data_IF_662716455312
#
_entry.id   IF_662716455312
#
_cell.length_a   1.000
_cell.length_b   1.000
_cell.length_c   1.000
_cell.angle_alpha   90.00
_cell.angle_beta   90.00
_cell.angle_gamma   90.00
#
_symmetry.space_group_name_H-M   'P 1'
#
loop_
_entity.id
_entity.type
_entity.pdbx_description
1 polymer ?
#
# COMPACT_ATOMS: atom_id res chain seq x y z
N UNK A 1 -35.01 15.18 29.65
CA UNK A 1 -34.46 15.66 31.33
C UNK A 1 -34.02 17.66 30.47
N UNK A 2 -34.28 18.86 31.12
CA UNK A 2 -34.03 20.08 30.71
C UNK A 2 -32.23 20.31 31.36
N UNK A 3 -31.66 20.46 30.16
CA UNK A 3 -30.03 21.14 30.66
C UNK A 3 -30.21 21.94 31.05
N UNK A 4 -29.94 23.28 31.86
CA UNK A 4 -29.70 24.34 32.21
C UNK A 4 -29.70 24.57 33.45
N UNK A 5 -29.58 24.43 34.66
CA UNK A 5 -29.05 24.54 35.99
C UNK A 5 -27.97 24.35 36.80
N UNK A 6 -27.21 25.16 36.39
CA UNK A 6 -25.56 25.43 37.23
C UNK A 6 -25.54 24.71 38.69
N UNK A 7 -27.20 25.25 39.24
CA UNK A 7 -26.95 25.15 40.56
C UNK A 7 -27.92 23.41 40.81
N UNK A 8 -28.15 22.68 40.29
CA UNK A 8 -28.99 21.60 40.97
C UNK A 8 -27.92 20.47 41.18
N UNK A 9 -27.53 19.87 42.42
CA UNK A 9 -27.09 18.71 42.97
C UNK A 9 -27.15 17.73 41.50
N UNK A 10 -25.94 17.18 41.68
CA UNK A 10 -25.90 16.05 40.59
C UNK A 10 -26.09 15.22 41.40
N UNK A 11 -27.11 14.86 41.42
CA UNK A 11 -28.21 13.16 41.91
C UNK A 11 -27.42 12.25 41.46
N UNK A 12 -26.60 11.58 40.35
CA UNK A 12 -25.92 10.67 40.44
C UNK A 12 -24.66 10.66 39.16
N UNK A 13 -23.14 11.02 40.07
CA UNK A 13 -21.83 10.54 39.01
C UNK A 13 -21.34 9.15 38.77
N UNK A 14 -21.64 8.83 37.59
CA UNK A 14 -21.99 7.67 36.98
C UNK A 14 -20.18 7.38 36.64
N UNK A 15 -19.66 6.99 36.54
CA UNK A 15 -17.95 6.96 36.22
C UNK A 15 -18.04 4.94 35.32
N UNK A 16 -18.61 5.69 34.27
CA UNK A 16 -18.16 4.27 32.94
C UNK A 16 -16.49 3.90 33.03
N UNK A 17 -16.03 3.31 33.85
CA UNK A 17 -14.91 2.37 33.62
C UNK A 17 -15.23 1.53 32.40
N UNK A 18 -14.75 1.41 31.27
CA UNK A 18 -14.85 0.63 30.33
C UNK A 18 -13.40 -0.07 30.27
N UNK A 19 -13.19 -1.36 30.05
CA UNK A 19 -12.04 -1.73 29.92
C UNK A 19 -11.49 -1.84 28.40
N UNK A 20 -10.42 -0.83 28.52
CA UNK A 20 -9.88 -0.94 26.66
C UNK A 20 -8.89 -2.36 27.05
N UNK A 21 -9.66 -3.16 26.67
CA UNK A 21 -8.50 -4.22 26.55
C UNK A 21 -7.52 -3.82 25.05
N UNK A 22 -6.63 -3.90 25.74
CA UNK A 22 -4.78 -3.58 24.55
C UNK A 22 -5.29 -4.07 23.79
N UNK A 23 -5.10 -3.27 22.24
CA UNK A 23 -4.76 -4.25 20.56
C UNK A 23 -3.91 -6.01 21.06
N UNK A 24 -4.36 -6.53 20.49
CA UNK A 24 -3.70 -8.08 20.83
C UNK A 24 -2.47 -7.62 19.40
N UNK A 25 -1.55 -7.84 20.43
CA UNK A 25 0.03 -8.26 19.86
C UNK A 25 0.04 -9.27 18.59
N UNK A 26 -0.57 -10.26 19.26
CA UNK A 26 -0.83 -11.04 17.81
C UNK A 26 -0.07 -12.50 18.53
N UNK A 27 0.31 -13.96 18.11
CA UNK A 27 0.54 -14.92 18.57
C UNK A 27 1.88 -15.33 18.49
N UNK A 28 2.45 -14.31 17.37
CA UNK A 28 4.16 -14.20 16.71
C UNK A 28 4.40 -13.33 16.41
N UNK A 29 5.59 -12.90 16.72
CA UNK A 29 6.34 -11.28 16.51
C UNK A 29 6.98 -11.39 14.99
N UNK A 30 7.06 -10.76 14.06
CA UNK A 30 7.63 -11.03 12.81
C UNK A 30 9.06 -10.38 13.49
N UNK A 31 8.99 -9.78 14.00
CA UNK A 31 10.70 -9.04 14.07
C UNK A 31 11.57 -10.28 14.59
N UNK A 32 11.12 -10.82 15.71
CA UNK A 32 11.77 -12.05 16.33
C UNK A 32 12.10 -13.09 15.46
N UNK A 33 11.07 -13.97 14.68
CA UNK A 33 11.09 -14.75 13.97
C UNK A 33 11.72 -14.51 12.18
N UNK A 34 11.48 -12.94 11.17
CA UNK A 34 12.40 -12.72 10.55
C UNK A 34 13.49 -12.22 10.86
N UNK A 35 13.78 -11.59 11.57
CA UNK A 35 15.80 -12.18 12.55
C UNK A 35 16.35 -13.05 12.20
N UNK A 36 15.77 -14.11 13.00
CA UNK A 36 16.45 -15.74 13.10
C UNK A 36 16.38 -15.62 11.80
N UNK A 37 15.87 -15.87 10.98
CA UNK A 37 15.61 -16.49 9.50
C UNK A 37 16.49 -15.64 8.67
N UNK A 38 16.67 -14.75 8.91
CA UNK A 38 17.56 -14.12 8.04
C UNK A 38 19.34 -14.03 8.67
N UNK A 39 19.20 -14.27 10.19
CA UNK A 39 20.61 -15.08 10.59
C UNK A 39 20.91 -16.27 9.78
N UNK A 40 19.75 -16.94 9.73
CA UNK A 40 19.75 -18.93 9.57
C UNK A 40 20.19 -18.68 7.78
N UNK A 41 19.35 -17.86 7.08
CA UNK A 41 19.79 -17.56 5.67
C UNK A 41 21.10 -16.96 5.47
N UNK A 42 21.94 -16.33 6.20
CA UNK A 42 23.33 -15.86 6.23
C UNK A 42 23.92 -17.35 6.35
N UNK A 43 24.03 -17.50 7.50
CA UNK A 43 24.56 -19.18 8.14
C UNK A 43 24.48 -20.27 7.05
N UNK A 44 23.64 -20.33 6.94
CA UNK A 44 23.07 -21.35 5.41
C UNK A 44 23.56 -21.50 4.28
N UNK A 45 23.37 -19.59 3.69
CA UNK A 45 23.80 -19.59 2.53
C UNK A 45 25.32 -19.74 2.77
N UNK A 46 26.17 -19.45 3.58
CA UNK A 46 27.72 -19.46 3.73
C UNK A 46 28.26 -20.69 3.57
N UNK A 47 27.68 -21.78 4.58
CA UNK A 47 27.64 -22.94 4.74
C UNK A 47 27.60 -23.68 3.26
N UNK A 48 26.07 -23.27 2.61
CA UNK A 48 26.28 -24.22 1.34
C UNK A 48 27.33 -23.54 0.08
N UNK A 49 27.44 -22.27 -0.23
CA UNK A 49 28.90 -21.85 -0.56
C UNK A 49 29.60 -22.58 -0.73
N UNK A 50 30.42 -22.72 0.72
CA UNK A 50 31.63 -23.53 1.12
C UNK A 50 31.36 -25.28 0.59
N UNK A 51 30.31 -25.77 0.74
CA UNK A 51 29.94 -27.06 0.65
C UNK A 51 30.10 -27.16 -0.94
N UNK A 52 29.33 -26.47 -2.25
CA UNK A 52 29.73 -26.02 -3.43
C UNK A 52 31.24 -25.64 -3.85
N UNK A 53 31.74 -25.86 -3.04
CA UNK A 53 33.30 -25.46 -3.68
C UNK A 53 33.68 -23.45 -4.39
N UNK A 54 32.43 -22.92 -3.77
CA UNK A 54 32.81 -21.46 -3.69
C UNK A 54 33.56 -20.86 -2.93
N UNK A 55 34.53 -20.68 -2.85
CA UNK A 55 35.54 -19.93 -1.84
C UNK A 55 34.97 -18.25 -2.27
N UNK A 56 34.08 -18.00 -1.09
CA UNK A 56 33.88 -16.63 -0.85
C UNK A 56 34.88 -15.89 -0.50
N UNK A 57 35.08 -14.41 -1.16
CA UNK A 57 36.31 -13.75 -0.61
C UNK A 57 36.06 -13.47 1.18
N UNK A 58 36.69 -13.07 1.82
CA UNK A 58 36.52 -12.67 3.50
C UNK A 58 35.60 -10.78 2.91
N UNK A 59 36.20 -10.29 1.93
CA UNK A 59 35.21 -8.83 1.92
C UNK A 59 33.87 -9.38 1.29
N UNK A 60 33.82 -10.42 0.43
CA UNK A 60 31.97 -10.60 0.36
C UNK A 60 31.37 -10.78 1.55
N UNK A 61 31.72 -11.82 1.91
CA UNK A 61 31.20 -12.30 3.15
C UNK A 61 30.99 -11.12 4.15
N UNK A 62 32.02 -10.28 4.12
CA UNK A 62 31.61 -9.37 5.13
C UNK A 62 30.41 -8.19 4.59
N UNK A 63 30.28 -8.10 3.09
CA UNK A 63 29.30 -7.26 2.15
C UNK A 63 28.10 -8.42 2.88
N UNK A 64 28.19 -9.30 2.61
CA UNK A 64 27.06 -9.82 2.82
C UNK A 64 26.26 -9.87 3.97
N UNK A 65 27.13 -10.36 5.36
CA UNK A 65 26.77 -9.75 6.50
C UNK A 65 26.08 -7.94 7.23
N UNK A 66 27.37 -7.16 5.80
CA UNK A 66 26.43 -5.78 6.38
C UNK A 66 24.78 -5.86 5.45
N UNK A 67 24.78 -6.62 4.19
CA UNK A 67 22.90 -6.72 3.95
C UNK A 67 22.20 -7.09 4.79
N UNK A 68 22.90 -8.09 5.30
CA UNK A 68 21.86 -9.05 6.38
C UNK A 68 21.52 -7.64 7.33
N UNK A 69 22.47 -7.20 7.69
CA UNK A 69 22.22 -6.03 8.67
C UNK A 69 21.39 -4.78 8.18
N UNK A 70 21.34 -4.69 7.24
CA UNK A 70 20.62 -3.65 6.22
C UNK A 70 19.28 -4.03 6.34
N UNK A 71 18.83 -4.97 6.16
CA UNK A 71 17.53 -5.93 5.52
C UNK A 71 16.11 -5.50 7.41
N UNK A 72 17.46 -5.66 8.21
CA UNK A 72 16.50 -5.49 9.44
C UNK A 72 15.45 -4.48 9.87
N UNK A 73 16.08 -2.82 9.38
CA UNK A 73 14.53 -2.34 9.05
C UNK A 73 13.49 -2.57 9.13
N UNK A 74 13.42 -3.34 7.35
CA UNK A 74 12.44 -3.89 6.60
C UNK A 74 11.90 -4.99 7.36
N UNK A 75 12.54 -5.96 8.40
CA UNK A 75 11.78 -6.75 8.73
C UNK A 75 11.19 -5.79 9.75
N UNK A 76 11.62 -5.41 10.73
CA UNK A 76 11.01 -4.61 11.94
C UNK A 76 9.38 -3.81 11.62
N UNK A 77 9.68 -3.65 10.52
CA UNK A 77 8.24 -2.65 10.10
C UNK A 77 7.36 -3.87 9.83
N UNK A 78 7.50 -5.18 9.44
CA UNK A 78 6.72 -6.34 9.20
C UNK A 78 5.35 -6.14 10.80
N UNK A 79 4.21 -6.84 10.44
CA UNK A 79 3.09 -7.15 11.23
C UNK A 79 3.47 -8.26 11.97
N UNK A 80 2.76 -8.23 13.44
CA UNK A 80 3.13 -9.93 14.10
C UNK A 80 1.88 -10.44 13.47
N UNK A 81 1.99 -12.05 13.48
CA UNK A 81 0.93 -12.51 13.14
C UNK A 81 -0.29 -12.70 13.70
N UNK A 82 -1.25 -12.68 13.80
CA UNK A 82 -2.94 -12.91 14.11
C UNK A 82 -2.67 -11.66 15.38
N UNK A 83 -2.16 -10.55 15.22
CA UNK A 83 -2.27 -9.20 15.96
C UNK A 83 -3.43 -8.49 15.35
N UNK A 84 -4.15 -7.86 15.78
CA UNK A 84 -5.14 -7.05 14.82
C UNK A 84 -4.85 -6.54 13.85
N UNK A 85 -5.26 -6.25 13.00
CA UNK A 85 -4.92 -5.77 11.39
C UNK A 85 -4.55 -4.56 11.51
N UNK A 86 -3.28 -4.09 10.93
CA UNK A 86 -3.02 -2.31 11.18
C UNK A 86 -4.06 -2.25 9.60
N UNK A 87 -4.70 -1.36 10.14
CA UNK A 87 -5.61 -0.50 8.91
C UNK A 87 -5.42 0.18 8.72
N UNK A 88 -4.71 0.39 7.49
CA UNK A 88 -4.34 1.64 6.81
C UNK A 88 -5.38 2.73 6.74
N UNK A 89 -5.21 4.09 7.17
CA UNK A 89 -5.65 5.36 7.04
C UNK A 89 -6.53 5.69 5.41
N UNK A 90 -6.07 4.80 4.57
CA UNK A 90 -6.48 4.86 2.92
C UNK A 90 -6.99 3.25 2.36
N UNK A 91 -7.25 2.62 3.76
CA UNK A 91 -7.47 1.51 3.22
C UNK A 91 -8.98 1.42 2.24
N UNK A 92 -8.77 0.04 1.45
CA UNK A 92 -9.98 -0.46 0.80
C UNK A 92 -10.91 -0.94 1.71
N UNK A 93 -12.14 -0.62 1.12
CA UNK A 93 -13.28 -0.56 2.03
C UNK A 93 -13.57 -2.57 1.87
N UNK A 94 -15.01 -3.14 2.44
CA UNK A 94 -15.79 -4.45 2.16
C UNK A 94 -17.09 -3.55 1.47
N UNK A 95 -17.11 -4.24 0.34
CA UNK A 95 -18.92 -4.78 -0.23
C UNK A 95 -19.73 -4.80 0.80
N UNK A 96 -19.83 -4.44 2.09
CA UNK A 96 -20.88 -5.31 2.79
C UNK A 96 -22.27 -4.43 2.56
N UNK A 97 -23.40 -5.51 2.93
CA UNK A 97 -24.83 -5.47 2.44
C UNK A 97 -25.25 -4.41 3.90
N UNK A 98 -25.87 -3.32 3.21
CA UNK A 98 -26.31 -2.25 4.46
C UNK A 98 -28.37 -2.37 4.41
N UNK A 99 -28.65 -2.49 5.56
CA UNK A 99 -29.91 -2.72 5.44
C UNK A 99 -30.99 -1.16 5.97
N UNK A 100 -31.09 -1.09 4.69
CA UNK A 100 -32.40 0.18 5.00
C UNK A 100 -33.99 0.06 6.19
N UNK A 101 -34.51 1.31 6.22
CA UNK A 101 -35.71 1.40 7.20
C UNK A 101 -36.53 0.32 6.46
N UNK A 102 -36.85 0.25 5.15
CA UNK A 102 -37.98 -0.87 4.50
C UNK A 102 -37.38 -2.07 4.29
N UNK A 103 -36.18 -2.53 5.23
CA UNK A 103 -36.11 -4.27 5.11
C UNK A 103 -35.44 -4.32 3.64
N UNK A 104 -34.92 -3.21 3.00
CA UNK A 104 -34.34 -3.64 1.69
C UNK A 104 -32.44 -3.57 2.35
N UNK A 105 -31.97 -4.59 1.89
CA UNK A 105 -30.63 -4.56 1.60
C UNK A 105 -29.74 -3.96 0.20
N UNK A 106 -28.75 -2.98 0.35
CA UNK A 106 -28.09 -2.24 -0.84
C UNK A 106 -26.60 -2.72 -0.23
N UNK A 107 -25.55 -2.69 -1.21
CA UNK A 107 -24.02 -2.57 -0.86
C UNK A 107 -23.67 -0.96 -0.97
N UNK A 108 -22.41 -1.21 -0.64
CA UNK A 108 -22.09 0.07 -0.43
C UNK A 108 -21.35 0.43 -1.76
N UNK A 109 -21.40 -0.35 -2.37
CA UNK A 109 -20.94 -0.08 -4.02
C UNK A 109 -21.73 0.18 -4.66
N UNK A 110 -23.05 -0.11 -4.74
CA UNK A 110 -24.18 0.51 -5.19
C UNK A 110 -24.40 1.89 -4.93
N UNK A 111 -24.56 1.96 -3.44
CA UNK A 111 -24.61 3.40 -2.97
C UNK A 111 -23.71 4.82 -3.32
N UNK A 112 -22.76 4.08 -3.94
CA UNK A 112 -21.12 5.13 -4.52
C UNK A 112 -21.58 5.20 -5.87
N UNK A 113 -22.46 4.43 -6.65
CA UNK A 113 -22.81 3.85 -8.04
C UNK A 113 -23.35 5.43 -8.68
N UNK A 114 -22.49 6.00 -9.34
CA UNK A 114 -22.85 7.30 -10.23
C UNK A 114 -22.31 8.78 -9.85
N UNK A 115 -21.83 8.42 -8.67
CA UNK A 115 -21.03 9.92 -7.42
C UNK A 115 -19.85 9.53 -7.66
N UNK A 116 -18.94 10.53 -7.12
CA UNK A 116 -17.63 10.98 -7.45
C UNK A 116 -17.40 10.48 -5.69
N UNK A 117 -17.77 10.56 -4.51
CA UNK A 117 -17.65 10.19 -3.26
C UNK A 117 -18.93 9.92 -2.76
N UNK A 118 -18.43 8.72 -1.66
CA UNK A 118 -19.96 8.64 -1.11
C UNK A 118 -19.34 8.92 0.66
N UNK A 119 -20.29 10.15 1.05
CA UNK A 119 -19.83 10.47 2.82
C UNK A 119 -20.58 9.53 3.25
N UNK A 120 -19.95 8.91 4.67
CA UNK A 120 -20.56 8.53 5.85
C UNK A 120 -20.49 8.74 7.11
N UNK A 121 -21.81 9.17 7.94
CA UNK A 121 -21.52 9.31 9.21
C UNK A 121 -21.85 7.80 9.75
N UNK A 122 -20.78 7.46 10.29
CA UNK A 122 -20.31 6.27 10.89
C UNK A 122 -21.36 6.74 12.94
N UNK A 123 -21.89 5.41 13.17
CA UNK A 123 -23.05 6.53 14.33
C UNK A 123 -22.98 5.21 15.27
N UNK A 124 -22.89 5.36 16.37
CA UNK A 124 -22.96 4.05 17.66
C UNK A 124 -24.37 4.72 17.85
N UNK A 125 -25.44 3.56 18.40
CA UNK A 125 -26.71 3.84 19.00
C UNK A 125 -26.35 4.48 20.42
N UNK A 126 -27.44 5.91 20.39
CA UNK A 126 -27.50 6.60 21.29
C UNK A 126 -26.65 8.44 21.28
N UNK A 127 -25.53 7.79 20.18
CA UNK A 127 -24.69 9.07 20.30
C UNK A 127 -25.29 10.38 19.82
N UNK A 128 -24.49 11.41 20.66
CA UNK A 128 -24.90 12.63 20.47
C UNK A 128 -24.31 13.34 19.35
N UNK A 129 -23.46 13.07 18.71
CA UNK A 129 -22.47 13.55 17.55
C UNK A 129 -23.09 13.72 16.10
N UNK A 130 -24.37 12.78 15.88
CA UNK A 130 -25.44 13.12 14.91
C UNK A 130 -25.85 13.84 14.45
N UNK A 131 -26.14 14.77 15.30
CA UNK A 131 -26.57 16.18 15.14
C UNK A 131 -25.58 17.22 14.45
N UNK A 132 -24.25 16.89 14.60
CA UNK A 132 -23.14 17.92 14.54
C UNK A 132 -22.66 17.13 13.07
N UNK A 133 -22.76 16.15 12.93
CA UNK A 133 -22.49 15.37 11.37
C UNK A 133 -23.38 15.55 10.29
N UNK A 134 -24.27 15.79 10.95
CA UNK A 134 -25.88 16.00 10.04
C UNK A 134 -25.59 17.56 9.49
N UNK A 135 -25.21 18.32 10.24
CA UNK A 135 -25.31 20.11 10.08
C UNK A 135 -24.24 20.12 9.22
N UNK A 136 -23.47 19.33 9.35
CA UNK A 136 -21.75 19.50 8.17
C UNK A 136 -21.83 18.98 6.66
N UNK A 137 -22.74 17.68 6.94
CA UNK A 137 -23.22 16.92 5.72
C UNK A 137 -23.89 17.95 5.07
N UNK A 138 -25.15 18.29 5.54
CA UNK A 138 -26.00 19.28 4.31
C UNK A 138 -25.41 20.63 4.36
N UNK A 139 -24.50 20.69 4.82
CA UNK A 139 -23.13 22.16 4.49
C UNK A 139 -22.59 21.71 3.47
N UNK A 140 -22.09 20.64 3.04
CA UNK A 140 -21.31 19.80 2.19
C UNK A 140 -21.99 19.42 1.13
N UNK A 141 -23.07 19.08 1.17
CA UNK A 141 -23.81 18.65 0.19
C UNK A 141 -24.66 20.20 -0.64
N UNK A 142 -24.69 21.38 0.18
CA UNK A 142 -24.60 22.67 -0.64
C UNK A 142 -23.94 23.24 -1.46
N UNK A 143 -22.36 22.65 -1.35
CA UNK A 143 -20.95 23.00 -2.14
C UNK A 143 -20.90 21.37 -2.96
N UNK A 144 -21.08 20.62 -2.87
CA UNK A 144 -20.62 19.10 -3.63
C UNK A 144 -22.03 18.73 -4.81
N UNK A 145 -23.05 19.31 -3.86
CA UNK A 145 -24.23 18.92 -4.82
C UNK A 145 -24.34 17.31 -5.49
N UNK A 146 -25.07 16.78 -6.31
CA UNK A 146 -25.10 15.85 -7.07
C UNK A 146 -23.70 14.92 -6.98
N UNK A 147 -22.23 15.07 -7.05
CA UNK A 147 -21.39 14.94 -6.99
C UNK A 147 -21.02 13.83 -5.84
N UNK A 148 -21.60 14.09 -4.72
CA UNK A 148 -21.41 13.01 -3.66
C UNK A 148 -22.55 12.38 -3.18
N UNK A 149 -23.04 11.01 -2.68
CA UNK A 149 -24.28 10.68 -2.33
C UNK A 149 -23.83 10.67 -0.40
N UNK A 150 -24.76 10.80 0.43
CA UNK A 150 -24.59 10.86 1.77
C UNK A 150 -25.21 9.86 2.27
N UNK A 151 -24.52 8.99 3.20
CA UNK A 151 -25.27 8.45 4.31
C UNK A 151 -25.39 8.14 5.67
N UNK A 152 -25.96 7.56 6.59
CA UNK A 152 -25.71 7.27 7.59
C UNK A 152 -25.98 5.98 7.99
N UNK A 153 -24.56 5.40 8.81
CA UNK A 153 -24.27 3.99 9.33
C UNK A 153 -24.57 3.67 10.56
N UNK A 154 -25.64 3.03 11.24
CA UNK A 154 -25.48 2.95 12.76
C UNK A 154 -25.07 1.22 13.09
N UNK A 155 -23.87 1.19 13.81
CA UNK A 155 -22.53 -0.02 13.61
C UNK A 155 -22.42 -0.17 15.39
N UNK A 156 -22.09 -1.37 15.78
CA UNK A 156 -21.57 -1.80 16.83
C UNK A 156 -22.31 -2.77 17.28
N UNK A 157 -21.74 -3.10 19.12
CA UNK A 157 -22.20 -4.43 18.87
C UNK A 157 -24.03 -3.96 19.56
N UNK A 158 -24.70 -4.62 18.98
CA UNK A 158 -26.22 -4.72 19.36
C UNK A 158 -27.04 -4.00 18.84
N UNK A 159 -26.33 -3.37 17.95
CA UNK A 159 -26.93 -2.36 16.60
C UNK A 159 -28.68 -2.83 16.27
N UNK A 160 -29.68 -2.19 16.06
CA UNK A 160 -31.08 -2.44 15.11
C UNK A 160 -31.33 -1.31 14.93
N UNK A 161 -32.57 -2.14 13.91
CA UNK A 161 -33.19 -1.45 12.95
C UNK A 161 -34.08 -0.37 13.59
N UNK A 162 -34.53 -0.78 15.20
CA UNK A 162 -35.09 0.57 16.04
C UNK A 162 -34.39 1.74 16.33
N UNK A 163 -32.62 1.68 15.88
CA UNK A 163 -31.93 2.78 16.01
C UNK A 163 -31.76 3.58 15.31
N UNK A 164 -31.53 2.55 13.89
CA UNK A 164 -32.14 3.72 12.02
C UNK A 164 -33.35 4.24 12.16
N UNK A 165 -34.55 4.30 12.73
CA UNK A 165 -35.44 4.79 12.90
C UNK A 165 -35.56 5.39 14.11
N UNK A 166 -34.97 5.37 14.96
CA UNK A 166 -34.78 7.09 15.51
C UNK A 166 -33.74 7.66 15.15
N UNK A 167 -32.64 7.42 14.44
CA UNK A 167 -32.16 8.59 14.45
C UNK A 167 -32.22 8.94 12.93
N UNK A 168 -33.05 8.54 11.97
CA UNK A 168 -34.02 8.94 10.87
C UNK A 168 -34.69 10.08 11.14
N UNK A 169 -35.50 9.56 12.07
CA UNK A 169 -36.38 10.44 13.14
C UNK A 169 -35.66 11.98 13.86
N UNK A 170 -34.78 11.76 14.69
CA UNK A 170 -33.89 12.70 14.75
C UNK A 170 -32.94 13.60 13.82
N UNK A 171 -32.68 13.29 13.01
CA UNK A 171 -32.09 13.90 11.95
C UNK A 171 -32.63 14.31 11.11
N UNK A 172 -33.96 14.38 10.93
CA UNK A 172 -34.96 14.89 9.50
C UNK A 172 -34.55 15.04 8.04
N UNK A 173 -33.16 14.43 7.69
CA UNK A 173 -31.71 14.57 6.92
C UNK A 173 -32.53 13.85 5.90
N UNK A 174 -32.41 14.65 4.36
CA UNK A 174 -33.01 14.51 3.40
C UNK A 174 -31.99 12.82 2.69
N UNK A 175 -30.84 12.46 3.41
CA UNK A 175 -30.65 11.15 3.19
C UNK A 175 -31.20 9.78 4.11
N UNK A 176 -30.67 8.77 3.76
CA UNK A 176 -31.00 7.57 3.99
C UNK A 176 -29.96 6.88 5.04
N UNK A 177 -30.49 6.71 6.37
CA UNK A 177 -29.90 5.63 7.18
C UNK A 177 -29.68 4.35 7.18
N UNK A 178 -29.08 3.32 7.48
CA UNK A 178 -28.78 2.14 7.48
C UNK A 178 -28.18 1.44 8.44
N UNK A 179 -28.62 -0.04 8.54
CA UNK A 179 -28.20 -0.71 9.79
C UNK A 179 -27.20 -1.99 8.95
N UNK A 180 -25.66 -1.69 9.70
CA UNK A 180 -24.84 -2.80 9.80
C UNK A 180 -24.84 -3.80 10.74
N UNK A 181 -25.32 -5.01 10.08
CA UNK A 181 -25.97 -5.84 11.48
C UNK A 181 -24.77 -6.56 11.73
N UNK A 182 -23.88 -6.86 11.49
CA UNK A 182 -22.80 -8.05 11.69
C UNK A 182 -21.04 -6.93 12.25
N UNK A 183 -21.71 -5.29 11.90
CA UNK A 183 -20.63 -4.73 12.18
C UNK A 183 -19.41 -4.81 10.93
N UNK A 184 -19.60 -5.46 9.54
CA UNK A 184 -19.02 -6.01 8.64
C UNK A 184 -18.64 -5.07 7.57
N UNK A 185 -19.15 -3.72 7.43
CA UNK A 185 -18.50 -2.30 7.35
C UNK A 185 -17.60 -1.78 8.16
N UNK A 186 -18.25 -1.68 9.39
CA UNK A 186 -17.20 -1.18 10.78
C UNK A 186 -15.75 -1.70 10.54
N UNK A 187 -15.51 -3.14 10.62
CA UNK A 187 -14.51 -3.97 11.08
C UNK A 187 -13.79 -3.33 9.83
N UNK A 188 -14.36 -2.61 8.73
CA UNK A 188 -12.96 -2.53 7.52
C UNK A 188 -12.73 -1.45 7.38
N UNK A 189 -12.67 -0.78 8.50
CA UNK A 189 -12.16 1.08 8.21
C UNK A 189 -11.33 1.01 9.79
N UNK A 190 -10.54 2.25 9.33
CA UNK A 190 -9.48 2.31 10.55
C UNK A 190 -10.02 2.75 11.52
N UNK A 191 -11.17 3.44 11.50
CA UNK A 191 -11.82 3.83 12.84
C UNK A 191 -12.59 2.86 13.89
N UNK A 192 -12.83 1.31 13.04
CA UNK A 192 -13.67 0.54 13.74
C UNK A 192 -15.26 1.01 13.92
N UNK A 193 -15.49 0.25 14.76
CA UNK A 193 -17.15 0.22 14.94
C UNK A 193 -17.35 1.77 16.31
N UNK A 194 -16.69 2.86 15.57
CA UNK A 194 -16.85 3.77 16.46
C UNK A 194 -17.75 5.17 15.82
N UNK A 195 -18.14 6.63 16.21
CA UNK A 195 -18.34 6.93 15.42
C UNK A 195 -17.58 8.07 14.72
N UNK A 196 -18.00 8.25 13.47
CA UNK A 196 -16.98 9.02 12.72
C UNK A 196 -17.49 9.58 11.30
N UNK A 197 -16.76 10.31 10.56
CA UNK A 197 -17.20 10.81 9.51
C UNK A 197 -15.73 10.15 8.32
N UNK A 198 -16.09 9.17 7.23
CA UNK A 198 -15.60 8.60 6.64
C UNK A 198 -16.10 9.13 5.12
N UNK A 199 -14.93 9.19 4.07
CA UNK A 199 -15.08 9.74 2.63
C UNK A 199 -14.94 8.65 1.96
N UNK A 200 -15.26 7.77 1.09
CA UNK A 200 -15.18 6.79 0.34
C UNK A 200 -14.98 7.59 -1.54
N UNK A 201 -13.59 6.77 -1.84
CA UNK A 201 -13.51 7.05 -2.94
C UNK A 201 -14.34 6.22 -3.97
N UNK A 202 -14.61 6.76 -5.76
CA UNK A 202 -14.92 5.70 -6.53
C UNK A 202 -14.32 4.43 -6.45
N UNK A 203 -13.21 4.00 -6.11
CA UNK A 203 -12.25 2.96 -6.08
C UNK A 203 -12.74 2.34 -4.82
N UNK A 204 -13.21 2.47 -4.23
CA UNK A 204 -14.04 2.02 -2.67
C UNK A 204 -12.44 1.74 -1.61
N UNK A 205 -12.05 3.18 -2.11
CA UNK A 205 -10.77 2.96 -0.19
C UNK A 205 -11.49 4.53 0.43
N UNK A 206 -10.80 4.10 1.34
CA UNK A 206 -11.27 5.71 2.33
C UNK A 206 -10.53 6.65 1.53
N UNK A 207 -10.25 7.50 1.54
CA UNK A 207 -10.38 8.81 0.99
C UNK A 207 -10.00 9.84 2.13
N UNK A 208 -10.87 10.19 2.94
CA UNK A 208 -10.78 10.75 4.50
C UNK A 208 -11.30 9.94 5.44
N UNK A 209 -11.04 9.74 7.14
CA UNK A 209 -11.50 9.40 7.90
C UNK A 209 -11.15 10.60 8.69
N UNK A 210 -12.13 10.47 10.08
CA UNK A 210 -12.52 11.81 11.16
C UNK A 210 -13.10 10.90 12.30
N UNK A 211 -12.60 10.99 13.27
CA UNK A 211 -13.39 10.45 14.43
C UNK A 211 -14.56 11.42 15.31
N UNK A 212 -15.58 10.91 15.95
CA UNK A 212 -16.95 12.00 16.04
C UNK A 212 -17.49 12.51 14.86
N UNK A 213 -16.73 13.82 14.76
CA UNK A 213 -17.38 14.68 13.67
C UNK A 213 -16.23 15.54 12.58
N UNK A 214 -16.50 15.65 11.21
CA UNK A 214 -15.84 16.17 10.56
C UNK A 214 -16.63 17.88 9.79
N UNK A 215 -15.34 18.64 10.33
CA UNK A 215 -15.78 20.07 8.90
C UNK A 215 -16.14 20.07 7.82
N UNK A 216 -17.32 20.77 7.62
CA UNK A 216 -17.57 20.80 5.60
C UNK A 216 -16.48 21.01 5.14
N UNK A 217 -15.34 22.15 5.55
CA UNK A 217 -14.23 21.96 4.46
C UNK A 217 -13.03 21.19 4.63
N UNK A 218 -13.07 20.23 5.51
CA UNK A 218 -12.41 18.85 5.32
C UNK A 218 -12.85 18.06 4.68
N UNK A 219 -14.12 17.82 4.10
CA UNK A 219 -14.68 16.84 3.44
C UNK A 219 -14.87 17.32 2.24
N UNK A 220 -14.84 18.76 1.56
CA UNK A 220 -15.53 19.45 0.51
C UNK A 220 -13.61 19.27 0.25
N UNK A 221 -12.69 19.24 0.84
CA UNK A 221 -11.65 19.22 0.12
C UNK A 221 -10.79 18.00 0.30
N UNK A 222 -11.22 17.16 1.31
CA UNK A 222 -11.15 15.28 0.76
C UNK A 222 -12.36 14.91 -0.87
N UNK A 223 -13.01 15.58 -0.70
CA UNK A 223 -13.91 14.94 -1.88
C UNK A 223 -12.83 15.80 -3.35
N UNK A 224 -12.46 16.72 -3.00
CA UNK A 224 -11.86 17.45 -4.64
C UNK A 224 -10.30 17.14 -4.46
N UNK A 225 -9.91 15.76 -3.78
CA UNK A 225 -8.52 15.68 -3.60
C UNK A 225 -8.70 14.52 -4.63
N UNK A 226 -10.05 13.80 -4.47
CA UNK A 226 -9.74 12.02 -5.34
C UNK A 226 -9.77 11.98 -6.46
N UNK A 227 -9.96 13.58 -7.62
CA UNK A 227 -9.37 14.03 -8.99
C UNK A 227 -8.05 14.28 -8.99
N UNK A 228 -7.51 14.85 -8.04
CA UNK A 228 -6.45 14.79 -7.74
C UNK A 228 -5.53 13.85 -6.98
N UNK A 229 -5.41 12.44 -7.28
CA UNK A 229 -4.30 11.21 -6.24
C UNK A 229 -4.66 11.12 -5.11
N UNK A 230 -5.74 11.58 -4.57
CA UNK A 230 -5.89 11.74 -3.03
C UNK A 230 -5.29 11.60 -2.22
N UNK A 231 -4.57 11.65 -0.95
CA UNK A 231 -4.05 11.69 0.06
C UNK A 231 -2.86 11.34 -0.39
N UNK A 232 -2.33 10.61 -1.60
CA UNK A 232 -1.14 10.21 -1.96
C UNK A 232 -0.32 10.87 -2.40
N UNK A 233 1.22 10.75 -2.76
CA UNK A 233 1.96 10.95 -2.70
C UNK A 233 3.40 10.89 -3.46
N UNK A 234 3.87 11.58 -4.59
CA UNK A 234 4.77 11.07 -5.21
C UNK A 234 6.33 10.61 -4.36
N UNK A 235 6.34 11.23 -3.23
CA UNK A 235 7.45 11.23 -2.23
C UNK A 235 7.54 9.78 -1.62
N UNK A 236 6.42 9.37 -1.67
CA UNK A 236 6.60 7.73 -0.90
C UNK A 236 7.83 6.81 -1.59
N UNK A 237 7.73 7.17 -2.59
CA UNK A 237 9.13 6.59 -2.83
C UNK A 237 10.30 6.80 -2.50
N UNK A 238 10.41 7.87 -2.45
CA UNK A 238 11.63 8.55 -1.78
C UNK A 238 11.85 8.26 -0.33
N UNK A 239 10.66 8.14 0.37
CA UNK A 239 10.75 7.45 2.16
C UNK A 239 11.37 5.93 1.84
N UNK A 240 11.08 5.14 1.03
CA UNK A 240 11.60 4.12 0.58
C UNK A 240 13.32 3.77 0.61
N UNK A 241 13.97 5.15 0.62
CA UNK A 241 15.23 4.89 0.48
C UNK A 241 15.79 4.66 1.78
N UNK A 242 15.30 5.41 2.95
CA UNK A 242 15.62 5.11 4.08
C UNK A 242 14.90 3.92 4.66
N UNK A 243 15.34 2.51 4.39
CA UNK A 243 14.75 1.56 5.18
C UNK A 243 14.89 0.27 3.99
N UNK A 244 14.51 -0.09 3.43
CA UNK A 244 14.47 -1.36 2.47
C UNK A 244 15.27 -0.56 1.13
N UNK A 245 15.43 0.29 0.56
CA UNK A 245 16.13 0.90 -0.41
C UNK A 245 17.90 1.01 -0.08
N UNK A 246 18.04 0.97 1.58
CA UNK A 246 19.42 0.68 1.66
C UNK A 246 20.15 -0.22 1.51
N UNK A 247 20.00 -1.74 1.35
CA UNK A 247 20.23 -3.08 0.92
C UNK A 247 19.82 -3.15 -0.04
N UNK A 248 19.29 -2.45 -0.84
CA UNK A 248 18.73 -2.16 -2.47
C UNK A 248 20.43 -2.15 -3.26
N UNK A 249 21.31 -0.83 -2.35
CA UNK A 249 22.81 -0.43 -2.80
C UNK A 249 23.41 -1.37 -2.47
N UNK A 250 23.42 -2.08 -2.36
CA UNK A 250 24.42 -3.43 -2.53
C UNK A 250 23.90 -4.02 -4.01
N UNK A 251 22.93 -4.19 -4.38
CA UNK A 251 22.59 -4.40 -5.66
C UNK A 251 22.52 -3.69 -6.57
N UNK A 252 22.73 -2.32 -6.52
CA UNK A 252 22.96 -1.42 -7.15
C UNK A 252 24.20 -0.96 -7.52
N UNK A 253 25.18 -1.85 -7.05
CA UNK A 253 27.14 -1.26 -6.98
C UNK A 253 27.35 -1.86 -9.05
N UNK A 254 28.05 -1.16 -9.34
CA UNK A 254 28.32 -0.84 -10.89
C UNK A 254 29.71 -1.72 -10.97
N UNK A 255 29.59 -2.83 -12.49
CA UNK A 255 30.64 -3.57 -12.56
C UNK A 255 31.48 -3.71 -13.10
N UNK A 256 30.99 -2.53 -14.32
CA UNK A 256 32.14 -1.88 -14.83
C UNK A 256 32.84 -0.50 -15.10
N UNK A 257 33.63 0.30 -15.40
CA UNK A 257 34.11 1.26 -14.93
C UNK A 257 32.92 1.93 -16.31
N UNK A 258 33.06 3.26 -15.93
CA UNK A 258 31.95 4.08 -17.28
C UNK A 258 33.33 4.10 -18.70
N UNK A 259 32.41 4.23 -19.84
CA UNK A 259 33.23 4.02 -20.61
C UNK A 259 32.56 4.96 -21.65
N UNK A 260 33.42 6.18 -22.83
CA UNK A 260 32.62 7.02 -23.46
C UNK A 260 31.71 5.86 -24.49
N UNK A 261 30.64 6.39 -25.27
CA UNK A 261 29.75 5.50 -26.35
C UNK A 261 30.87 5.93 -27.47
N UNK A 262 31.30 4.74 -28.68
CA UNK A 262 31.85 5.07 -29.66
C UNK A 262 30.53 5.69 -30.47
N UNK A 263 29.86 5.88 -30.65
CA UNK A 263 28.74 6.69 -31.28
C UNK A 263 28.34 7.72 -30.24
N UNK A 264 28.25 9.26 -30.75
CA UNK A 264 27.71 10.68 -30.26
C UNK A 264 25.97 10.11 -29.69
N UNK A 265 25.73 9.40 -28.26
CA UNK A 265 24.34 9.48 -28.02
C UNK A 265 23.63 10.93 -27.66
N UNK A 266 22.59 10.81 -27.38
CA UNK A 266 21.62 12.24 -26.53
C UNK A 266 22.39 12.29 -25.12
N UNK A 267 22.83 12.95 -24.57
CA UNK A 267 23.33 13.32 -23.05
C UNK A 267 22.01 13.16 -22.49
N UNK A 268 22.51 12.90 -21.43
CA UNK A 268 21.50 11.79 -20.34
C UNK A 268 20.98 10.87 -20.47
N UNK A 269 21.43 9.99 -21.63
CA UNK A 269 20.56 8.60 -22.36
C UNK A 269 21.23 7.59 -21.64
N UNK A 270 21.92 7.51 -20.90
CA UNK A 270 22.15 6.29 -19.42
C UNK A 270 21.45 6.97 -18.37
N UNK A 271 21.37 7.73 -17.93
CA UNK A 271 20.16 8.26 -16.44
C UNK A 271 18.90 7.85 -16.65
N UNK A 272 18.45 8.56 -18.17
CA UNK A 272 16.92 8.24 -18.44
C UNK A 272 16.60 6.89 -18.87
N UNK A 273 17.23 6.01 -19.29
CA UNK A 273 17.55 4.64 -19.18
C UNK A 273 17.24 3.97 -18.33
N UNK A 274 18.48 4.52 -17.28
CA UNK A 274 18.08 3.72 -15.74
C UNK A 274 16.72 4.04 -15.40
N UNK A 275 16.22 5.45 -14.97
CA UNK A 275 14.83 6.18 -14.86
C UNK A 275 13.68 5.04 -15.25
N UNK A 276 13.71 4.86 -17.06
CA UNK A 276 12.84 3.93 -17.44
C UNK A 276 12.65 2.98 -17.06
N UNK A 277 13.59 2.39 -16.94
CA UNK A 277 14.04 0.32 -16.66
C UNK A 277 13.94 0.51 -15.25
N UNK A 278 14.30 0.92 -14.06
CA UNK A 278 13.57 1.25 -12.57
C UNK A 278 12.33 1.64 -12.85
N UNK A 279 11.94 2.29 -13.72
CA UNK A 279 10.03 2.48 -13.32
C UNK A 279 9.38 1.87 -14.29
N UNK A 280 9.92 0.98 -15.10
CA UNK A 280 9.10 0.04 -15.59
C UNK A 280 8.71 -1.25 -14.98
N UNK A 281 10.15 -1.96 -13.79
CA UNK A 281 9.91 -2.87 -12.99
C UNK A 281 8.66 -2.41 -11.68
N UNK A 282 9.12 -0.99 -11.02
CA UNK A 282 8.03 -0.47 -10.29
C UNK A 282 6.28 -0.64 -10.64
N UNK A 283 6.30 -0.43 -12.06
CA UNK A 283 4.78 -0.03 -12.86
C UNK A 283 4.28 -1.71 -13.05
N UNK A 284 5.63 -2.97 -13.36
CA UNK A 284 5.23 -4.17 -13.81
C UNK A 284 4.31 -4.61 -12.52
N UNK A 285 4.81 -4.41 -10.96
CA UNK A 285 4.36 -4.76 -9.81
C UNK A 285 3.09 -4.25 -9.56
N UNK A 286 3.09 -2.93 -9.76
CA UNK A 286 1.45 -2.13 -9.59
C UNK A 286 0.35 -2.58 -10.37
N UNK A 287 0.70 -3.12 -11.33
CA UNK A 287 0.01 -2.97 -12.37
C UNK A 287 -1.13 -3.92 -12.51
N UNK A 288 -1.07 -4.84 -12.03
CA UNK A 288 -2.03 -5.90 -11.63
C UNK A 288 -3.57 -5.63 -10.53
N UNK A 289 -2.93 -4.58 -9.27
CA UNK A 289 -3.98 -4.00 -8.46
C UNK A 289 -4.38 -2.49 -9.63
N UNK A 290 -3.76 -2.21 -10.50
CA UNK A 290 -3.90 -1.01 -10.82
C UNK A 290 -5.35 -1.13 -11.78
N UNK A 291 -4.78 -2.30 -12.42
CA UNK A 291 -6.07 -3.00 -13.96
C UNK A 291 -7.37 -3.69 -12.75
N UNK A 292 -7.35 -4.14 -11.52
CA UNK A 292 -8.30 -4.80 -11.14
C UNK A 292 -9.19 -3.58 -9.92
N UNK A 293 -8.48 -2.28 -10.29
CA UNK A 293 -9.56 -1.44 -9.96
C UNK A 293 -10.15 -0.67 -10.81
N UNK A 294 -9.67 -0.39 -12.09
CA UNK A 294 -10.41 0.26 -13.05
C UNK A 294 -11.86 -1.06 -13.58
N UNK A 295 -11.17 -2.12 -13.21
CA UNK A 295 -12.44 -3.33 -14.02
C UNK A 295 -13.25 -3.32 -13.51
N UNK A 296 -14.46 -3.50 -14.06
CA UNK A 296 -16.01 -3.74 -12.78
C UNK A 296 -15.73 -5.29 -12.24
N UNK A 297 -15.19 -5.43 -11.43
CA UNK A 297 -15.10 -6.91 -10.64
C UNK A 297 -15.35 -6.57 -9.30
N UNK A 298 -15.96 -6.99 -8.62
CA UNK A 298 -16.42 -6.90 -7.32
C UNK A 298 -15.28 -7.22 -6.02
N UNK A 299 -15.49 -6.29 -5.21
CA UNK A 299 -14.51 -6.73 -4.16
C UNK A 299 -13.65 -7.63 -3.79
N UNK A 300 -14.57 -8.62 -3.75
CA UNK A 300 -13.89 -10.23 -3.15
C UNK A 300 -12.92 -10.17 -4.13
N UNK A 301 -12.86 -9.91 -5.44
CA UNK A 301 -11.55 -10.26 -6.41
C UNK A 301 -10.66 -9.27 -5.77
N UNK A 302 -10.70 -8.05 -5.24
CA UNK A 302 -9.73 -7.37 -5.03
C UNK A 302 -9.09 -7.83 -3.55
N UNK A 303 -9.89 -8.26 -2.48
CA UNK A 303 -8.88 -8.85 -1.63
C UNK A 303 -8.49 -10.21 -2.05
N UNK A 304 -9.03 -10.90 -2.46
CA UNK A 304 -8.08 -12.21 -3.25
C UNK A 304 -7.24 -11.77 -4.26
N UNK A 305 -7.00 -10.75 -4.64
CA UNK A 305 -5.96 -10.21 -5.48
C UNK A 305 -4.29 -10.04 -4.27
N UNK A 306 -4.85 -9.63 -3.27
CA UNK A 306 -3.39 -9.36 -2.11
C UNK A 306 -2.98 -11.10 -2.03
N UNK A 307 -3.26 -11.80 -1.92
CA UNK A 307 -2.92 -13.20 -1.54
C UNK A 307 -2.35 -13.68 -2.71
N UNK A 308 -2.77 -13.56 -4.12
CA UNK A 308 -2.15 -13.72 -5.39
C UNK A 308 -1.04 -12.83 -5.14
N UNK A 309 -0.54 -11.45 -5.02
CA UNK A 309 0.00 -10.69 -4.84
C UNK A 309 1.23 -11.50 -4.49
N UNK A 310 0.90 -11.42 -2.79
CA UNK A 310 1.82 -12.42 -2.14
C UNK A 310 2.48 -13.64 -2.42
N UNK A 311 1.53 -14.30 -3.01
CA UNK A 311 2.19 -15.50 -3.11
C UNK A 311 3.21 -15.32 -5.19
N UNK A 312 2.76 -14.44 -5.02
CA UNK A 312 3.50 -13.61 -6.56
C UNK A 312 5.06 -13.10 -6.10
N UNK A 313 5.08 -12.22 -5.33
CA UNK A 313 6.28 -11.69 -4.65
C UNK A 313 6.99 -13.38 -3.78
N UNK A 314 6.97 -14.19 -2.92
CA UNK A 314 7.10 -15.29 -2.81
C UNK A 314 7.90 -16.12 -3.98
N UNK A 315 6.60 -16.15 -4.77
CA UNK A 315 7.68 -17.13 -6.25
C UNK A 315 8.83 -16.35 -6.82
N UNK A 316 8.96 -15.05 -6.80
CA UNK A 316 10.01 -13.84 -7.43
C UNK A 316 11.22 -14.21 -6.14
N UNK A 317 10.94 -13.84 -4.74
CA UNK A 317 12.00 -14.12 -3.98
C UNK A 317 12.32 -15.40 -4.29
N UNK A 318 11.78 -16.89 -3.72
CA UNK A 318 13.10 -17.65 -4.49
C UNK A 318 13.43 -17.78 -5.52
N UNK A 319 12.97 -17.82 -6.45
CA UNK A 319 13.63 -17.59 -8.07
C UNK A 319 14.94 -16.78 -8.07
N UNK A 320 14.55 -15.59 -7.35
CA UNK A 320 16.22 -15.07 -7.08
C UNK A 320 16.66 -15.77 -6.20
N UNK A 321 16.38 -16.36 -5.47
CA UNK A 321 17.44 -16.89 -4.10
C UNK A 321 18.04 -18.14 -5.17
N UNK A 322 17.24 -18.61 -6.48
CA UNK A 322 17.56 -19.77 -6.94
C UNK A 322 19.04 -19.53 -8.37
N UNK A 323 18.65 -17.79 -8.95
CA UNK A 323 18.90 -17.70 -10.24
C UNK A 323 19.66 -16.49 -10.26
N UNK A 324 19.22 -15.59 -8.78
CA UNK A 324 19.76 -14.10 -9.06
C UNK A 324 19.41 -13.04 -9.43
N UNK A 325 17.73 -13.49 -10.24
CA UNK A 325 17.15 -12.05 -10.57
C UNK A 325 15.64 -13.66 -11.06
N UNK A 326 14.01 -13.12 -10.47
CA UNK A 326 13.20 -13.32 -11.06
C UNK A 326 12.91 -13.46 -12.73
N UNK A 327 12.20 -14.40 -12.97
CA UNK A 327 12.35 -14.44 -14.70
C UNK A 327 11.71 -13.22 -15.28
N UNK A 328 10.52 -12.81 -14.73
CA UNK A 328 9.82 -11.65 -15.37
C UNK A 328 10.84 -10.50 -15.37
N UNK A 329 11.65 -10.20 -14.37
CA UNK A 329 13.12 -8.84 -14.33
C UNK A 329 13.79 -9.10 -15.69
N UNK A 330 14.07 -10.15 -16.21
CA UNK A 330 15.09 -10.61 -16.88
C UNK A 330 14.36 -10.44 -18.52
N UNK A 331 13.06 -10.89 -18.54
CA UNK A 331 11.89 -10.80 -19.66
C UNK A 331 11.73 -9.20 -19.90
N UNK A 332 11.07 -8.75 -18.83
CA UNK A 332 11.47 -7.23 -19.11
C UNK A 332 12.48 -6.43 -19.16
N UNK A 333 13.69 -6.87 -18.87
CA UNK A 333 14.47 -5.57 -19.10
C UNK A 333 15.55 -6.12 -20.88
N UNK A 334 15.47 -7.22 -20.86
CA UNK A 334 15.33 -8.04 -22.75
C UNK A 334 14.55 -7.08 -23.60
N UNK A 335 13.33 -6.69 -23.33
CA UNK A 335 12.37 -6.17 -23.97
C UNK A 335 12.38 -5.04 -24.38
N UNK A 336 12.94 -3.99 -22.79
CA UNK A 336 13.67 -2.89 -22.64
C UNK A 336 14.72 -2.60 -24.01
N UNK A 337 15.81 -3.58 -23.15
CA UNK A 337 17.27 -3.42 -23.94
C UNK A 337 16.73 -3.32 -25.78
N UNK A 338 15.89 -4.40 -26.36
CA UNK A 338 16.04 -4.54 -27.80
C UNK A 338 14.83 -3.13 -28.48
N UNK A 339 13.92 -2.61 -27.53
CA UNK A 339 13.78 -1.51 -27.88
C UNK A 339 14.65 0.13 -28.08
N UNK A 340 15.89 0.00 -27.66
CA UNK A 340 16.53 1.18 -27.91
C UNK A 340 17.13 1.07 -29.02
N UNK A 341 18.05 2.09 -29.39
CA UNK A 341 18.70 1.84 -30.83
C UNK A 341 20.05 0.95 -30.96
N UNK A 342 20.48 0.55 -31.90
CA UNK A 342 21.53 0.03 -31.75
C UNK A 342 22.75 0.12 -31.17
N UNK A 343 23.30 1.45 -31.52
CA UNK A 343 24.07 2.77 -30.87
C UNK A 343 23.93 2.50 -29.08
N UNK A 344 22.87 2.33 -28.69
CA UNK A 344 22.64 2.47 -27.22
C UNK A 344 22.84 1.05 -26.68
N UNK A 345 22.56 -0.40 -27.70
CA UNK A 345 22.53 -1.35 -26.88
C UNK A 345 23.71 -2.03 -27.12
N UNK A 346 24.94 -1.59 -28.22
CA UNK A 346 26.02 -2.06 -28.37
C UNK A 346 26.90 -1.53 -27.02
N UNK A 347 26.76 -0.03 -26.80
CA UNK A 347 27.30 0.48 -25.65
C UNK A 347 26.93 -0.02 -24.01
N UNK A 348 25.48 -0.17 -24.34
CA UNK A 348 25.31 -0.75 -22.68
C UNK A 348 24.95 -1.96 -22.63
N UNK A 349 25.65 -2.49 -21.69
CA UNK A 349 25.06 -4.29 -21.80
C UNK A 349 23.68 -4.66 -21.17
N UNK A 350 23.05 -5.55 -21.87
CA UNK A 350 21.71 -6.08 -21.12
C UNK A 350 22.06 -6.52 -19.96
N UNK A 351 22.79 -6.99 -19.64
CA UNK A 351 23.15 -7.55 -17.92
C UNK A 351 22.53 -6.28 -16.97
N UNK A 352 23.44 -5.17 -17.10
CA UNK A 352 22.97 -3.95 -16.78
C UNK A 352 21.65 -2.70 -16.74
N UNK A 353 20.87 -3.16 -17.78
CA UNK A 353 19.85 -3.22 -17.82
C UNK A 353 18.60 -4.20 -17.23
N UNK A 354 18.80 -5.18 -17.21
CA UNK A 354 18.37 -6.91 -16.39
C UNK A 354 18.43 -5.86 -15.07
N UNK A 355 19.70 -5.78 -14.51
CA UNK A 355 20.03 -5.20 -12.97
C UNK A 355 18.77 -3.55 -12.79
N UNK A 356 18.90 -3.07 -13.10
CA UNK A 356 18.38 -1.78 -13.25
C UNK A 356 16.79 -2.19 -13.04
N UNK A 357 15.69 -3.12 -13.96
CA UNK A 357 14.64 -3.78 -13.59
C UNK A 357 14.75 -4.22 -12.37
N UNK A 358 15.58 -4.90 -12.21
CA UNK A 358 15.39 -5.99 -11.32
C UNK A 358 15.24 -5.02 -9.76
N UNK A 359 15.79 -3.71 -9.56
CA UNK A 359 15.83 -2.80 -8.73
C UNK A 359 14.70 -2.15 -8.75
N UNK A 360 13.83 -1.91 -10.19
CA UNK A 360 12.84 -1.27 -10.00
C UNK A 360 11.34 -2.57 -9.32
N UNK A 361 11.53 -3.59 -9.87
CA UNK A 361 10.94 -4.47 -9.54
C UNK A 361 10.85 -4.81 -8.23
N UNK A 362 11.99 -4.84 -7.32
CA UNK A 362 11.86 -4.43 -5.84
C UNK A 362 11.55 -3.27 -4.88
N UNK A 363 12.13 -2.37 -5.62
CA UNK A 363 11.43 -1.05 -5.54
C UNK A 363 9.84 -0.85 -5.67
N UNK A 364 9.20 -1.63 -6.41
CA UNK A 364 7.48 -1.75 -6.70
C UNK A 364 7.39 -2.94 -5.36
N UNK A 365 7.95 -3.31 -5.25
CA UNK A 365 7.36 -4.56 -4.23
C UNK A 365 7.35 -4.10 -2.85
N UNK A 366 8.27 -3.02 -2.56
CA UNK A 366 8.57 -2.57 -1.38
C UNK A 366 7.57 -1.29 -1.45
N UNK A 367 7.24 -0.79 -2.58
CA UNK A 367 6.29 0.16 -2.40
C UNK A 367 4.71 -0.51 -2.65
N UNK A 368 4.66 -1.58 -2.86
CA UNK A 368 3.29 -2.11 -2.41
C UNK A 368 3.21 -2.56 -0.95
N UNK A 369 4.30 -3.04 -0.71
CA UNK A 369 3.92 -3.56 1.06
C UNK A 369 4.19 -2.28 1.80
N UNK A 370 4.39 -0.88 1.44
CA UNK A 370 4.70 0.43 2.46
C UNK A 370 2.93 0.59 1.93
N UNK A 371 2.91 0.64 0.94
CA UNK A 371 1.83 1.72 -0.06
C UNK A 371 1.10 0.97 -0.86
N UNK A 372 -0.05 0.27 -0.35
CA UNK A 372 -0.56 -1.02 -1.55
C UNK A 372 -1.88 -0.18 -1.87
N UNK A 373 -2.40 0.90 -1.53
CA UNK A 373 -2.93 1.79 -2.36
C UNK A 373 -2.55 2.82 -3.24
N UNK A 374 -1.31 3.31 -3.13
CA UNK A 374 -0.95 4.12 -3.84
C UNK A 374 -1.17 4.30 -5.42
N UNK A 375 -1.26 3.01 -6.37
CA UNK A 375 -1.77 3.38 -7.39
C UNK A 375 -2.78 2.84 -7.54
N UNK A 376 -3.53 1.93 -6.82
CA UNK A 376 -4.71 1.54 -7.21
C UNK A 376 -5.77 3.13 -6.86
N UNK A 377 -5.85 4.11 -5.82
CA UNK A 377 -6.16 5.18 -5.24
C UNK A 377 -6.38 6.47 -5.98
N UNK A 378 -4.54 6.66 -6.05
CA UNK A 378 -4.40 7.66 -6.81
C UNK A 378 -4.35 7.81 -8.32
N UNK A 379 -4.21 6.27 -9.45
CA UNK A 379 -4.56 6.43 -10.66
C UNK A 379 -5.89 5.36 -10.89
N UNK A 380 -6.04 4.76 -10.42
CA UNK A 380 -7.68 4.00 -10.18
C UNK A 380 -8.62 4.72 -9.83
N UNK A 381 -8.79 5.62 -8.77
CA UNK A 381 -9.80 6.35 -8.45
C UNK A 381 -9.89 7.41 -9.23
N UNK A 382 -9.04 7.89 -9.55
CA UNK A 382 -8.79 9.37 -10.32
C UNK A 382 -9.52 8.90 -12.14
N UNK A 383 -9.48 7.48 -12.61
CA UNK A 383 -9.84 7.06 -13.43
C UNK A 383 -11.16 7.24 -13.58
N UNK A 384 -11.62 6.41 -12.33
CA UNK A 384 -13.02 5.83 -12.11
C UNK A 384 -14.04 7.13 -11.94
N UNK A 385 -13.42 8.14 -11.11
CA UNK A 385 -14.02 9.21 -11.18
C UNK A 385 -14.15 10.49 -12.62
N UNK A 386 -14.15 9.87 -13.57
CA UNK A 386 -13.98 10.36 -14.87
C UNK A 386 -13.76 12.35 -15.08
N UNK A 387 -14.31 12.58 -15.98
CA UNK A 387 -14.06 13.93 -16.51
C UNK A 387 -12.51 14.37 -16.92
N UNK A 388 -12.07 15.16 -15.61
CA UNK A 388 -10.32 15.38 -16.00
C UNK A 388 -9.76 15.06 -14.82
N UNK A 389 -10.20 13.39 -14.39
CA UNK A 389 -9.60 12.46 -13.65
C UNK A 389 -8.77 11.98 -14.16
N UNK A 390 -9.57 11.80 -15.41
CA UNK A 390 -8.13 10.53 -16.43
C UNK A 390 -7.09 11.53 -17.11
N UNK A 391 -7.28 12.56 -17.36
CA UNK A 391 -5.56 13.26 -17.72
C UNK A 391 -4.85 13.15 -16.09
N UNK A 392 -5.54 13.60 -15.23
CA UNK A 392 -4.61 13.64 -13.96
C UNK A 392 -4.26 11.91 -13.44
N UNK A 393 -5.18 11.09 -13.95
CA UNK A 393 -4.46 9.55 -13.60
C UNK A 393 -3.49 9.27 -14.64
N UNK A 394 -3.35 9.70 -16.01
CA UNK A 394 -2.52 9.60 -16.96
C UNK A 394 -0.97 10.53 -16.30
N UNK A 395 -1.25 11.33 -15.87
CA UNK A 395 0.09 12.55 -15.02
C UNK A 395 0.08 11.63 -13.66
N UNK A 396 -0.35 10.90 -12.88
CA UNK A 396 0.30 10.04 -11.32
C UNK A 396 0.96 9.18 -12.11
N UNK A 397 0.22 8.53 -12.82
CA UNK A 397 0.77 7.50 -13.40
C UNK A 397 2.14 7.44 -13.86
N UNK A 398 2.37 8.27 -14.58
CA UNK A 398 3.84 9.15 -15.18
C UNK A 398 5.02 9.50 -14.02
N UNK A 399 4.25 9.88 -13.05
CA UNK A 399 5.06 10.46 -12.02
C UNK A 399 5.23 9.38 -10.94
N UNK A 400 4.29 8.41 -10.80
CA UNK A 400 5.01 7.63 -9.73
C UNK A 400 5.67 6.66 -10.42
N UNK A 401 5.55 5.99 -11.52
CA UNK A 401 6.66 5.56 -12.09
C UNK A 401 7.70 6.43 -12.80
N UNK A 402 8.06 7.30 -12.59
CA UNK A 402 9.24 8.02 -12.95
C UNK A 402 9.74 8.19 -11.58
N UNK A 403 9.00 7.84 -10.33
CA UNK A 403 9.56 8.93 -9.13
C UNK A 403 10.88 7.37 -8.74
N UNK A 404 9.68 6.53 -8.90
CA UNK A 404 10.51 4.87 -8.59
C UNK A 404 11.57 4.94 -9.46
N UNK A 405 11.49 4.94 -10.85
CA UNK A 405 12.87 5.44 -11.35
C UNK A 405 13.99 6.25 -10.95
N UNK A 406 13.18 7.40 -10.53
CA UNK A 406 14.26 8.14 -10.37
C UNK A 406 14.76 7.69 -8.78
N UNK A 407 14.33 6.98 -7.74
CA UNK A 407 15.23 6.20 -6.35
C UNK A 407 16.12 5.43 -7.01
N UNK A 408 15.49 4.37 -7.96
CA UNK A 408 16.67 3.71 -8.35
C UNK A 408 18.08 4.37 -9.55
N UNK A 409 18.00 5.60 -10.30
CA UNK A 409 18.85 5.91 -10.33
C UNK A 409 19.95 6.77 -9.41
N UNK A 410 18.73 7.31 -8.29
CA UNK A 410 19.84 7.62 -6.70
C UNK A 410 20.45 6.02 -6.02
N UNK A 411 20.12 5.25 -6.08
CA UNK A 411 20.70 3.80 -5.90
C UNK A 411 21.92 3.72 -6.37
N UNK A 412 22.00 4.09 -7.56
CA UNK A 412 23.42 3.84 -9.02
C UNK A 412 24.18 4.75 -8.79
N UNK A 413 23.78 6.21 -8.29
CA UNK A 413 24.65 7.35 -7.83
C UNK A 413 25.38 6.83 -6.94
N UNK A 414 24.60 6.61 -5.60
CA UNK A 414 25.00 6.22 -4.57
C UNK A 414 26.24 5.14 -4.27
N UNK A 415 25.41 4.23 -4.73
CA UNK A 415 26.26 2.76 -4.63
C UNK A 415 27.92 3.32 -5.69
N UNK A 416 27.86 4.11 -6.68
CA UNK A 416 28.71 4.44 -7.27
C UNK A 416 29.99 5.40 -6.36
N UNK A 417 29.68 5.70 -5.67
CA UNK A 417 30.75 6.75 -4.77
C UNK A 417 31.89 5.89 -4.47
N UNK A 418 32.07 4.96 -4.10
CA UNK A 418 32.73 4.00 -3.52
C UNK A 418 33.97 3.94 -4.81
N UNK A 419 33.52 4.01 -5.93
CA UNK A 419 34.54 4.31 -6.88
C UNK A 419 35.09 2.95 -7.71
N UNK A 420 36.40 2.86 -7.36
CA UNK A 420 36.83 0.88 -7.53
C UNK A 420 36.84 -0.12 -6.48
N UNK A 421 36.43 0.23 -5.08
CA UNK A 421 35.47 -0.88 -4.18
C UNK A 421 33.98 -1.38 -4.69
N UNK A 422 33.46 -0.16 -4.82
CA UNK A 422 32.33 -0.22 -5.58
C UNK A 422 32.28 -1.33 -6.87
N UNK A 423 32.77 -1.09 -7.75
CA UNK A 423 32.76 -1.72 -8.94
C UNK A 423 33.41 -3.35 -8.57
N UNK A 424 34.47 -3.54 -7.71
CA UNK A 424 35.02 -5.28 -7.56
C UNK A 424 34.07 -5.45 -6.95
N UNK A 425 33.28 -5.24 -6.02
CA UNK A 425 32.25 -5.69 -5.17
C UNK A 425 30.70 -6.07 -6.32
N UNK A 426 30.33 -5.03 -7.25
CA UNK A 426 29.62 -5.33 -8.53
C UNK A 426 29.66 -6.54 -9.18
N UNK A 427 30.93 -6.44 -9.48
CA UNK A 427 31.47 -7.48 -10.29
C UNK A 427 31.98 -8.99 -9.71
N UNK A 428 32.16 -8.92 -8.88
CA UNK A 428 32.47 -10.64 -8.47
C UNK A 428 31.18 -11.01 -7.08
N UNK A 429 30.58 -9.55 -7.20
CA UNK A 429 29.34 -10.65 -5.87
C UNK A 429 28.08 -10.01 -6.14
N UNK A 430 27.58 -9.07 -7.43
CA UNK A 430 26.31 -8.86 -7.79
C UNK A 430 25.37 -9.99 -7.73
N UNK A 431 26.14 -11.68 -8.39
CA UNK A 431 24.90 -13.03 -8.07
C UNK A 431 24.88 -12.76 -7.16
N UNK A 432 25.93 -12.94 -5.80
CA UNK A 432 25.62 -13.30 -4.57
C UNK A 432 24.72 -13.05 -3.49
N UNK A 433 25.05 -11.37 -4.32
CA UNK A 433 23.97 -10.39 -3.52
C UNK A 433 22.42 -10.71 -3.96
N UNK A 434 22.51 -10.64 -5.07
CA UNK A 434 20.87 -10.89 -5.49
C UNK A 434 20.33 -12.26 -4.90
N UNK A 435 20.95 -13.41 -4.87
CA UNK A 435 20.33 -14.66 -4.31
C UNK A 435 20.56 -14.57 -3.16
N UNK A 436 21.76 -14.08 -2.52
CA UNK A 436 20.72 -14.05 -1.05
C UNK A 436 20.20 -13.38 -0.37
N UNK A 437 19.75 -12.18 -1.24
CA UNK A 437 18.39 -11.11 -0.93
C UNK A 437 17.20 -11.69 -1.03
N UNK A 438 17.22 -12.91 -2.13
CA UNK A 438 16.61 -13.83 -2.12
C UNK A 438 16.04 -14.71 -0.98
N UNK A 439 17.00 -15.20 -0.36
CA UNK A 439 17.01 -16.31 0.61
C UNK A 439 16.32 -15.83 1.64
N UNK A 440 16.43 -13.96 2.14
CA UNK A 440 16.09 -13.02 3.27
C UNK A 440 14.89 -13.07 2.79
N UNK A 441 14.47 -12.39 1.61
CA UNK A 441 13.44 -11.80 1.13
C UNK A 441 12.12 -13.56 1.40
N UNK A 442 12.32 -14.70 0.97
CA UNK A 442 11.02 -15.69 0.82
C UNK A 442 10.40 -15.80 1.92
N UNK A 443 11.39 -16.06 3.47
CA UNK A 443 10.70 -16.10 5.04
C UNK A 443 9.67 -14.72 5.06
N UNK A 444 10.02 -13.67 4.32
CA UNK A 444 9.52 -12.22 4.54
C UNK A 444 7.77 -12.30 4.15
N UNK A 445 8.38 -12.80 2.46
CA UNK A 445 7.13 -12.90 1.67
C UNK A 445 6.12 -14.28 2.41
N UNK A 446 6.83 -15.46 2.72
CA UNK A 446 5.80 -16.93 3.43
C UNK A 446 4.99 -15.94 4.72
N UNK A 447 6.10 -15.02 5.28
CA UNK A 447 5.08 -14.00 6.34
C UNK A 447 3.92 -13.43 6.25
N UNK A 448 4.17 -12.66 5.17
CA UNK A 448 3.32 -11.86 4.49
C UNK A 448 2.05 -12.31 3.49
N UNK A 449 2.23 -13.55 2.94
CA UNK A 449 1.33 -14.13 2.72
C UNK A 449 0.29 -14.66 3.77
N UNK A 450 0.79 -15.69 4.98
CA UNK A 450 0.02 -16.11 5.48
C UNK A 450 -0.38 -14.79 6.24
N UNK A 451 -0.22 -13.78 6.78
CA UNK A 451 -0.71 -12.91 7.17
C UNK A 451 -1.48 -11.83 6.62
N UNK A 452 -1.45 -12.10 4.80
CA UNK A 452 -2.24 -11.41 4.19
C UNK A 452 -3.77 -12.43 4.31
N UNK A 453 -3.44 -13.85 4.11
CA UNK A 453 -4.57 -15.24 4.37
C UNK A 453 -5.17 -14.78 5.62
N UNK A 454 -4.97 -14.51 6.48
CA UNK A 454 -5.67 -14.47 7.78
C UNK A 454 -6.74 -13.09 7.97
N UNK A 455 -5.89 -11.83 7.56
CA UNK A 455 -6.45 -10.92 7.39
C UNK A 455 -8.08 -10.97 6.74
N UNK A 456 -8.00 -11.78 5.42
CA UNK A 456 -8.78 -11.89 4.60
C UNK A 456 -10.16 -13.03 5.08
N UNK A 457 -9.46 -13.73 6.21
CA UNK A 457 -10.36 -14.85 6.81
C UNK A 457 -10.97 -14.25 7.84
N UNK A 458 -10.68 -13.02 8.64
CA UNK A 458 -10.80 -12.29 9.73
C UNK A 458 -11.82 -11.60 9.25
N UNK A 459 -11.62 -10.60 8.05
CA UNK A 459 -12.67 -9.84 7.01
C UNK A 459 -13.89 -10.61 6.53
N UNK A 460 -13.97 -12.04 6.92
CA UNK A 460 -14.86 -12.80 5.99
C UNK A 460 -15.43 -13.11 4.63
N UNK A 461 -14.44 -12.58 3.93
CA UNK A 461 -14.19 -12.75 2.65
C UNK A 461 -13.74 -14.41 2.14
N UNK A 462 -13.24 -14.78 3.21
CA UNK A 462 -13.19 -16.28 2.50
C UNK A 462 -14.01 -17.28 3.27
#
# INVERSE_FOLDING_TARGET
>A
TVAGDLNSECHAEGILRFEVTGDDDGFASAGLWLTITTLLALVGYVVNAFRTGMLLPVPILGALAVLALLTLPTVFDQPNLGADAVILDNTKILDAELTGPDGQTLSVSELLSGHEALLIGLVLPGSEQILTQANEFNRSMDQLGDRVNVVHIVTGDGARMTDVASLSASTNATWKVYLDQDSAFANSLPTGASDAVIVVDPGMHVAFHQTSSAAMLDIVEAVDSIKSGGPNSFASYFGLLFGPGLFLLLLALPRNEWTAPEEPLPPGLLWGSIIVAGGAGVLMVNLPALLLTVLPLGMSARFLLDIAMMVWMLEMCFFTARRGAPYEADLLGRLLHRSFPKAFRDWRENVDMDRDVLLGVWMGWFGWLAFPHLFPQAVGSSVLAGGSGIAMAVFFLLLFTLSGGFVVLLLRIVSSWGGPFSRLFGKFGGDVFAQFVGWILTPMALWMAVNATINVLDLGVL
#
